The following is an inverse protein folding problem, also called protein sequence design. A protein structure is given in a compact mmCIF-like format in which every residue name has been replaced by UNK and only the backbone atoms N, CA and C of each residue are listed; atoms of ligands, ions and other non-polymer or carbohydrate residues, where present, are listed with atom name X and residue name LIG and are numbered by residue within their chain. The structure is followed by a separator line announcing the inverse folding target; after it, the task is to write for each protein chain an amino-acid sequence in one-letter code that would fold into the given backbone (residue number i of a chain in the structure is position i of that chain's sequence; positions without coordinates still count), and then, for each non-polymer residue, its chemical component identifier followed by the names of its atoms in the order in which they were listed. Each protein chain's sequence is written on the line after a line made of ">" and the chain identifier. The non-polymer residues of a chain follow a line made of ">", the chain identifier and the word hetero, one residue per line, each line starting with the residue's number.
data_IF_752689026120
#
_entry.id   IF_752689026120
#
_cell.length_a   1.000
_cell.length_b   1.000
_cell.length_c   1.000
_cell.angle_alpha   90.00
_cell.angle_beta   90.00
_cell.angle_gamma   90.00
#
_symmetry.space_group_name_H-M   'P 1'
#
loop_
_entity.id
_entity.type
_entity.pdbx_description
1 polymer ?
#
# COMPACT_ATOMS: atom_id res chain seq x y z
N UNK A 1 16.00 -1.92 3.25
CA UNK A 1 14.63 -3.13 2.77
C UNK A 1 14.57 -2.14 1.39
N UNK A 2 14.21 -0.83 1.64
CA UNK A 2 13.73 -0.08 0.38
C UNK A 2 14.33 -0.47 -0.89
N UNK A 3 15.35 -0.31 -0.64
CA UNK A 3 16.51 -0.69 -2.09
C UNK A 3 16.12 -2.02 -2.48
N UNK A 4 16.20 -2.74 -1.89
CA UNK A 4 16.45 -4.02 -2.48
C UNK A 4 14.60 -4.51 -3.03
N UNK A 5 13.67 -3.65 -2.42
CA UNK A 5 12.55 -4.04 -3.31
C UNK A 5 12.48 -2.78 -4.04
N UNK A 6 13.04 -1.81 -4.77
CA UNK A 6 13.42 -1.44 -6.10
C UNK A 6 14.40 -1.65 -6.93
N UNK A 7 15.23 -2.71 -6.91
CA UNK A 7 16.27 -3.35 -7.29
C UNK A 7 15.70 -4.72 -8.07
N UNK A 8 14.76 -5.43 -7.37
CA UNK A 8 14.52 -6.56 -7.83
C UNK A 8 12.58 -6.74 -7.49
N UNK A 9 12.32 -7.17 -9.28
CA UNK A 9 11.31 -7.09 -9.77
C UNK A 9 9.92 -7.80 -8.54
N UNK A 10 10.84 -8.91 -8.53
CA UNK A 10 10.22 -9.72 -7.55
C UNK A 10 11.14 -10.38 -6.52
N UNK A 11 10.48 -9.86 -5.42
CA UNK A 11 11.52 -10.05 -4.13
C UNK A 11 10.67 -10.96 -2.78
N UNK A 12 11.14 -10.92 -1.72
CA UNK A 12 10.96 -11.59 -0.36
C UNK A 12 11.38 -10.58 0.46
N UNK A 13 10.60 -10.00 1.36
CA UNK A 13 11.39 -8.68 2.63
C UNK A 13 11.52 -10.25 3.80
N UNK A 14 12.46 -10.61 4.58
CA UNK A 14 12.72 -11.53 5.82
C UNK A 14 13.03 -10.34 6.30
N UNK A 15 12.49 -9.81 7.95
CA UNK A 15 12.78 -9.61 8.70
C UNK A 15 11.80 -9.21 9.98
N UNK A 16 12.30 -9.25 11.49
CA UNK A 16 11.78 -9.82 12.38
C UNK A 16 10.36 -8.49 12.15
N UNK A 17 9.89 -9.10 13.59
CA UNK A 17 8.55 -7.82 14.40
C UNK A 17 9.17 -6.71 14.47
N UNK A 18 8.00 -5.85 13.93
CA UNK A 18 9.01 -3.73 14.46
C UNK A 18 9.95 -3.38 13.80
N UNK A 19 10.49 -4.39 12.94
CA UNK A 19 11.82 -3.96 11.68
C UNK A 19 11.00 -3.42 10.60
N UNK A 20 10.22 -2.52 10.46
CA UNK A 20 9.56 -1.56 9.52
C UNK A 20 9.28 -2.37 8.23
N UNK A 21 8.77 -3.42 8.14
CA UNK A 21 8.23 -4.07 7.12
C UNK A 21 7.72 -3.42 5.98
N UNK A 22 6.23 -3.25 6.29
CA UNK A 22 5.52 -3.16 6.22
C UNK A 22 5.93 -0.82 5.30
N UNK A 23 6.13 -0.35 6.28
CA UNK A 23 6.68 1.09 5.92
C UNK A 23 7.70 0.82 5.09
N UNK A 24 8.37 -0.04 4.79
CA UNK A 24 9.61 0.03 3.90
C UNK A 24 8.59 -0.22 2.64
N UNK A 25 7.60 -1.26 2.31
CA UNK A 25 6.83 -1.81 1.79
C UNK A 25 6.41 -0.25 0.88
N UNK A 26 5.91 0.22 1.66
CA UNK A 26 4.97 1.59 1.68
C UNK A 26 5.89 2.32 0.87
N UNK A 27 7.26 2.79 1.40
CA UNK A 27 8.19 3.88 0.92
C UNK A 27 8.34 3.42 -0.35
N UNK A 28 9.18 2.07 -0.64
CA UNK A 28 9.09 1.64 -2.58
C UNK A 28 8.05 2.00 -3.58
N UNK A 29 7.10 1.70 -3.10
CA UNK A 29 5.84 1.89 -3.71
C UNK A 29 5.40 3.52 -3.95
N UNK A 30 5.59 4.06 -2.44
CA UNK A 30 5.53 6.09 -3.07
C UNK A 30 6.47 6.54 -3.87
N UNK A 31 7.80 5.57 -3.45
CA UNK A 31 8.94 6.07 -5.10
C UNK A 31 8.64 5.63 -6.52
N UNK A 32 8.25 4.65 -6.40
CA UNK A 32 7.94 3.82 -7.65
C UNK A 32 6.45 4.85 -8.44
N UNK A 33 5.73 5.23 -7.89
CA UNK A 33 4.51 5.98 -8.02
C UNK A 33 4.99 7.46 -8.17
N UNK A 34 6.47 8.00 -7.98
CA UNK A 34 6.68 8.99 -7.57
C UNK A 34 7.10 9.53 -9.17
N UNK A 35 7.98 8.40 -9.38
CA UNK A 35 8.76 7.65 -10.44
C UNK A 35 8.36 7.94 -12.00
N UNK A 36 6.84 7.49 -11.78
CA UNK A 36 6.13 7.27 -12.83
C UNK A 36 6.34 6.00 -13.50
N UNK A 37 6.88 5.08 -12.16
CA UNK A 37 7.01 3.95 -13.32
C UNK A 37 6.01 2.98 -12.96
N UNK A 38 5.40 2.86 -11.69
CA UNK A 38 4.15 2.77 -11.30
C UNK A 38 2.90 3.71 -11.35
N UNK A 39 2.07 3.05 -11.91
CA UNK A 39 1.10 4.13 -12.36
C UNK A 39 -0.41 3.55 -11.81
N UNK A 40 -0.77 2.02 -11.67
CA UNK A 40 -1.72 1.70 -11.55
C UNK A 40 -1.80 1.38 -9.75
N UNK A 41 -3.16 1.02 -9.24
CA UNK A 41 -3.30 0.71 -8.09
C UNK A 41 -2.65 -0.52 -7.60
N UNK A 42 -2.11 -0.87 -6.83
CA UNK A 42 -1.17 -2.05 -6.24
C UNK A 42 -2.19 -2.24 -4.95
N UNK A 43 -2.24 -3.67 -5.33
CA UNK A 43 -3.26 -4.88 -4.34
C UNK A 43 -2.34 -5.48 -3.74
N UNK A 44 -2.51 -5.20 -2.11
CA UNK A 44 -2.16 -5.79 -0.76
C UNK A 44 -2.68 -6.83 -0.29
N UNK A 45 -2.36 -8.04 -0.36
CA UNK A 45 -3.59 -9.12 0.53
C UNK A 45 -2.33 -9.38 1.60
N UNK A 46 -3.17 -9.60 2.69
CA UNK A 46 -2.79 -9.79 4.00
C UNK A 46 -3.86 -10.39 5.35
N UNK A 47 -3.56 -10.76 6.17
CA UNK A 47 -4.70 -10.98 7.33
C UNK A 47 -5.76 -10.02 7.26
N UNK A 48 -6.71 -10.83 7.76
CA UNK A 48 -7.83 -9.37 8.05
C UNK A 48 -7.56 -8.17 8.81
N UNK A 49 -6.93 -8.53 10.19
CA UNK A 49 -6.45 -7.21 10.82
C UNK A 49 -5.24 -6.68 10.57
N UNK A 50 -4.51 -7.17 9.65
CA UNK A 50 -3.14 -6.02 9.25
C UNK A 50 -3.65 -5.63 7.67
N UNK A 51 -4.91 -6.52 6.87
CA UNK A 51 -5.24 -5.52 5.73
C UNK A 51 -6.52 -4.14 6.60
N UNK A 52 -6.69 -4.40 7.23
CA UNK A 52 -7.50 -3.35 7.83
C UNK A 52 -6.97 -2.32 9.40
N UNK A 53 -5.96 -2.52 9.38
CA UNK A 53 -5.49 -1.45 10.51
C UNK A 53 -4.49 -1.36 9.81
N UNK A 54 -2.81 -2.43 10.35
CA UNK A 54 -1.49 -1.91 9.95
C UNK A 54 -1.07 -1.11 8.40
N UNK A 55 -1.74 -1.51 7.22
CA UNK A 55 -1.28 -0.56 6.17
C UNK A 55 -1.84 0.51 6.62
N UNK A 56 -3.38 0.98 6.57
CA UNK A 56 -3.43 2.31 6.83
C UNK A 56 -2.84 3.03 8.07
N UNK A 57 -2.87 2.34 8.98
CA UNK A 57 -2.08 2.94 9.72
C UNK A 57 -0.66 3.36 9.68
N UNK A 58 -0.21 2.61 8.93
CA UNK A 58 1.21 2.98 8.58
C UNK A 58 1.49 4.06 7.58
N UNK A 59 0.72 4.15 6.73
CA UNK A 59 0.69 5.03 5.83
C UNK A 59 0.44 6.79 6.28
N UNK A 60 -0.53 6.20 7.26
CA UNK A 60 -1.10 7.75 7.92
C UNK A 60 -0.13 8.23 8.45
N UNK A 61 0.83 7.24 9.93
CA UNK A 61 2.20 7.71 10.96
C UNK A 61 2.98 8.69 10.08
N UNK A 62 3.40 8.24 8.83
CA UNK A 62 4.82 8.96 8.11
C UNK A 62 4.49 10.01 7.01
N UNK A 63 5.27 11.65 7.53
CA UNK A 63 5.04 12.39 6.89
C UNK A 63 5.06 12.21 5.30
N UNK A 64 5.87 11.64 5.14
CA UNK A 64 6.41 11.39 3.51
C UNK A 64 5.74 10.38 2.89
N UNK A 65 4.64 9.63 3.83
CA UNK A 65 3.71 8.80 2.60
C UNK A 65 2.12 9.34 2.47
N UNK A 66 2.15 10.30 3.36
CA UNK A 66 1.06 11.17 3.29
C UNK A 66 0.07 11.30 1.57
N UNK A 67 0.99 11.26 0.93
CA UNK A 67 0.64 11.03 -0.49
C UNK A 67 -0.17 10.05 -0.94
N UNK A 68 -0.01 9.20 -0.03
CA UNK A 68 -0.50 7.64 -0.56
C UNK A 68 -1.81 7.28 -0.32
N UNK A 69 -2.46 7.00 -0.97
CA UNK A 69 -3.66 6.44 -0.15
C UNK A 69 -4.09 4.95 -0.37
N UNK A 70 -3.94 4.64 0.79
CA UNK A 70 -4.43 3.17 1.24
C UNK A 70 -5.78 2.94 1.94
N UNK A 71 -6.84 2.23 1.16
CA UNK A 71 -7.92 1.95 1.18
C UNK A 71 -8.33 0.54 1.44
N UNK A 72 -7.98 0.10 2.46
CA UNK A 72 -8.97 -1.19 2.64
C UNK A 72 -10.00 -1.71 2.18
N UNK A 73 -10.11 -2.90 1.58
CA UNK A 73 -11.43 -3.47 0.94
C UNK A 73 -11.62 -4.78 1.94
N UNK A 74 -11.99 -4.84 2.96
CA UNK A 74 -12.75 -6.17 3.81
C UNK A 74 -14.45 -5.77 3.89
N UNK A 75 -14.61 -6.69 4.84
CA UNK A 75 -15.94 -6.78 5.00
C UNK A 75 -16.91 -7.63 3.83
N UNK A 76 -18.21 -7.26 4.07
CA UNK A 76 -19.35 -7.84 2.80
C UNK A 76 -18.59 -7.45 1.60
N UNK A 77 -19.75 -8.65 0.40
CA UNK A 77 -19.03 -8.64 -0.99
C UNK A 77 -20.04 -6.61 -1.52
N UNK A 78 -20.72 -6.04 -0.52
CA UNK A 78 -21.27 -4.93 -1.06
C UNK A 78 -20.35 -3.61 -0.33
N UNK A 79 -19.82 -3.99 0.91
CA UNK A 79 -18.94 -3.24 1.39
C UNK A 79 -17.26 -2.98 0.42
N UNK A 80 -17.20 -4.26 0.07
CA UNK A 80 -15.76 -4.05 -0.90
C UNK A 80 -16.02 -3.71 -2.58
N UNK A 81 -17.31 -3.61 -2.34
CA UNK A 81 -17.26 -3.27 -4.10
C UNK A 81 -17.44 -1.37 -3.62
N UNK A 82 -18.43 -0.70 -2.72
CA UNK A 82 -18.09 0.24 -2.78
C UNK A 82 -16.37 0.64 -2.34
N UNK A 83 -16.28 -0.26 -1.49
CA UNK A 83 -14.81 0.27 -1.07
C UNK A 83 -13.92 0.90 -2.43
N UNK A 84 -14.02 -0.39 -3.55
CA UNK A 84 -13.25 -0.14 -4.74
C UNK A 84 -13.90 0.61 -5.77
N UNK A 85 -14.55 1.23 -5.31
CA UNK A 85 -15.53 2.34 -6.49
C UNK A 85 -14.94 3.70 -6.18
N UNK A 86 -14.84 4.03 -4.76
CA UNK A 86 -13.95 5.08 -4.33
C UNK A 86 -12.55 5.21 -4.46
N UNK A 87 -12.11 4.12 -4.61
CA UNK A 87 -10.37 3.72 -5.00
C UNK A 87 -10.57 4.09 -6.41
N UNK A 88 -11.59 3.60 -7.76
CA UNK A 88 -11.80 4.10 -9.06
C UNK A 88 -12.30 5.64 -9.18
N UNK A 89 -12.99 6.21 -8.74
CA UNK A 89 -13.19 7.83 -8.42
C UNK A 89 -11.61 8.67 -8.61
N UNK A 90 -10.65 7.98 -7.36
CA UNK A 90 -9.36 8.84 -7.20
C UNK A 90 -9.10 8.90 -8.39
N UNK A 91 -8.68 7.87 -9.32
CA UNK A 91 -7.63 7.67 -10.04
C UNK A 91 -8.07 8.16 -11.68
N UNK A 92 -9.38 8.25 -11.67
CA UNK A 92 -10.12 9.03 -12.55
C UNK A 92 -10.02 10.54 -12.87
N UNK A 93 -9.80 11.45 -11.56
CA UNK A 93 -9.77 12.61 -11.46
C UNK A 93 -8.23 12.86 -11.21
N UNK A 94 -7.26 12.57 -11.86
CA UNK A 94 -6.12 12.57 -12.17
C UNK A 94 -5.48 12.56 -13.11
#
# INVERSE_FOLDING_TARGET
>A
MVTHILTHPHCNIWAGMGMGKTVATLTALDTLFKSGIETRPALVLAPLRVATSTWPDEALKWTHLRGLVVQPITGTPKQRQAALAKVAHKYVDR
#
